data_IF_477541557080
#
_entry.id   IF_477541557080
#
_cell.length_a   1.000
_cell.length_b   1.000
_cell.length_c   1.000
_cell.angle_alpha   90.00
_cell.angle_beta   90.00
_cell.angle_gamma   90.00
#
_symmetry.space_group_name_H-M   'P 1'
#
loop_
_entity.id
_entity.type
_entity.pdbx_description
1 polymer ?
#
# COMPACT_ATOMS: atom_id res chain seq x y z
N UNK A 1 -24.87 -9.11 14.64
CA UNK A 1 -23.81 -8.05 14.58
C UNK A 1 -23.10 -7.89 13.47
N UNK A 2 -23.44 -7.26 12.44
CA UNK A 2 -22.58 -6.97 11.03
C UNK A 2 -21.73 -6.41 11.33
N UNK A 3 -20.39 -6.71 11.71
CA UNK A 3 -19.01 -6.22 11.67
C UNK A 3 -19.07 -5.43 10.32
N UNK A 4 -19.17 -4.22 9.98
CA UNK A 4 -19.09 -3.48 8.33
C UNK A 4 -18.29 -2.89 8.44
N UNK A 5 -16.72 -3.60 7.78
CA UNK A 5 -15.34 -2.47 7.68
C UNK A 5 -16.10 -0.99 7.31
N UNK A 6 -15.83 0.01 7.79
CA UNK A 6 -16.12 1.43 7.57
C UNK A 6 -15.27 1.74 6.39
N UNK A 7 -14.42 1.87 6.85
CA UNK A 7 -12.73 1.89 5.74
C UNK A 7 -11.83 0.73 5.42
N UNK A 8 -11.81 0.79 4.15
CA UNK A 8 -10.50 -0.68 3.75
C UNK A 8 -9.51 -0.28 4.89
N UNK A 9 -9.12 0.87 5.36
CA UNK A 9 -7.74 0.99 6.30
C UNK A 9 -8.07 0.03 7.26
N UNK A 10 -9.07 -0.03 7.90
CA UNK A 10 -9.06 -0.79 9.07
C UNK A 10 -8.99 -2.48 8.75
N UNK A 11 -8.72 -2.92 7.39
CA UNK A 11 -8.08 -3.99 6.94
C UNK A 11 -6.54 -3.75 6.30
N UNK A 12 -6.24 -3.07 6.28
CA UNK A 12 -5.01 -2.71 5.64
C UNK A 12 -3.41 -2.67 7.18
N UNK A 13 -2.67 -3.33 6.81
CA UNK A 13 -1.90 -4.12 7.82
C UNK A 13 -0.50 -3.85 7.03
N UNK A 14 0.34 -3.08 7.88
CA UNK A 14 1.90 -2.89 7.50
C UNK A 14 2.94 -4.01 7.57
N UNK A 15 3.34 -4.10 6.13
CA UNK A 15 4.36 -5.09 5.68
C UNK A 15 5.79 -4.29 5.58
N UNK A 16 6.52 -4.27 6.69
CA UNK A 16 7.95 -3.96 6.95
C UNK A 16 9.22 -4.95 6.02
N UNK A 17 8.79 -5.82 5.77
CA UNK A 17 9.44 -6.90 4.48
C UNK A 17 8.64 -7.56 3.75
N UNK A 18 8.60 -7.56 2.19
CA UNK A 18 8.07 -9.19 1.59
C UNK A 18 8.96 -9.97 1.77
N UNK A 19 8.56 -11.46 2.07
CA UNK A 19 9.79 -12.89 2.56
C UNK A 19 9.85 -13.18 1.17
N UNK A 20 9.34 -12.92 -0.03
CA UNK A 20 9.65 -13.32 -1.46
C UNK A 20 9.06 -12.72 -2.59
N UNK A 21 9.97 -12.16 -3.88
CA UNK A 21 8.84 -11.81 -5.30
C UNK A 21 7.55 -12.27 -5.30
N UNK A 22 7.27 -13.23 -5.02
CA UNK A 22 5.99 -13.70 -5.46
C UNK A 22 4.75 -13.39 -4.08
N UNK A 23 5.45 -13.23 -3.05
CA UNK A 23 4.37 -12.69 -2.32
C UNK A 23 4.00 -10.94 -2.71
N UNK A 24 5.12 -9.97 -2.98
CA UNK A 24 4.94 -8.90 -3.58
C UNK A 24 4.51 -9.00 -4.87
N UNK A 25 4.35 -9.51 -5.91
CA UNK A 25 3.55 -9.65 -7.19
C UNK A 25 1.99 -10.20 -6.35
N UNK A 26 1.80 -10.68 -5.59
CA UNK A 26 0.40 -10.84 -4.91
C UNK A 26 -0.01 -10.06 -4.14
N UNK A 27 0.59 -8.87 -3.39
CA UNK A 27 0.54 -7.64 -2.85
C UNK A 27 0.21 -6.88 -4.12
N UNK A 28 0.61 -6.54 -4.81
CA UNK A 28 0.54 -5.93 -6.08
C UNK A 28 -0.91 -5.85 -6.76
N UNK A 29 -1.16 -7.20 -6.99
CA UNK A 29 -2.64 -7.64 -7.52
C UNK A 29 -3.57 -6.98 -6.44
N UNK A 30 -3.98 -7.43 -5.06
CA UNK A 30 -4.57 -6.92 -4.27
C UNK A 30 -4.64 -5.30 -4.11
N UNK A 31 -3.28 -4.63 -4.38
CA UNK A 31 -3.97 -3.08 -4.50
C UNK A 31 -4.50 -2.75 -6.03
N UNK A 32 -4.33 -3.35 -6.55
CA UNK A 32 -4.93 -3.32 -7.99
C UNK A 32 -6.58 -3.85 -7.61
N UNK A 33 -6.65 -4.90 -7.15
CA UNK A 33 -8.26 -4.82 -7.08
C UNK A 33 -8.70 -4.02 -6.00
N UNK A 34 -8.06 -3.54 -5.00
CA UNK A 34 -8.53 -1.81 -4.04
C UNK A 34 -8.57 -0.84 -4.94
N UNK A 35 -8.03 -0.60 -5.68
CA UNK A 35 -8.17 0.68 -6.56
C UNK A 35 -9.33 0.37 -8.01
N UNK A 36 -9.52 -0.60 -8.34
CA UNK A 36 -10.56 -1.50 -8.96
C UNK A 36 -11.84 -0.78 -8.34
N UNK A 37 -12.10 -1.38 -6.88
CA UNK A 37 -13.14 -1.23 -6.19
C UNK A 37 -13.21 0.37 -5.89
N UNK A 38 -12.52 1.17 -5.88
CA UNK A 38 -12.72 2.28 -5.67
C UNK A 38 -12.18 2.75 -4.57
N UNK A 39 -11.62 1.77 -3.86
CA UNK A 39 -11.38 1.98 -2.07
C UNK A 39 -9.94 2.90 -2.38
N UNK A 40 -8.91 2.78 -3.08
CA UNK A 40 -7.72 3.12 -2.78
C UNK A 40 -7.77 3.97 -4.38
N UNK A 41 -6.83 4.93 -4.86
CA UNK A 41 -6.50 5.52 -5.57
C UNK A 41 -4.94 6.23 -6.05
N UNK A 42 -3.99 5.66 -6.64
CA UNK A 42 -2.60 6.61 -6.65
C UNK A 42 -2.76 7.69 -6.77
N UNK A 43 -1.89 8.49 -5.86
CA UNK A 43 -1.56 9.94 -6.34
C UNK A 43 -0.02 9.50 -6.40
N UNK A 44 0.56 11.18 -6.88
CA UNK A 44 1.77 11.48 -7.34
C UNK A 44 2.93 11.01 -5.77
N UNK A 45 4.17 10.79 -6.15
CA UNK A 45 5.03 10.26 -4.89
C UNK A 45 5.59 12.23 -4.60
N UNK A 46 5.62 12.30 -3.35
CA UNK A 46 5.89 13.39 -3.04
C UNK A 46 7.23 13.76 -2.04
N UNK A 47 7.44 12.64 -1.29
CA UNK A 47 8.71 12.52 -0.97
C UNK A 47 9.37 11.35 -1.31
N UNK A 48 10.53 11.02 -1.54
CA UNK A 48 10.75 9.54 -2.28
C UNK A 48 11.16 9.38 -0.71
N UNK A 49 11.37 7.29 -0.65
CA UNK A 49 11.76 6.66 0.13
C UNK A 49 13.32 6.50 -0.83
N UNK A 50 14.50 6.95 0.12
CA UNK A 50 15.64 7.02 -0.49
C UNK A 50 15.99 6.38 -1.57
N UNK A 51 15.82 7.38 -2.75
CA UNK A 51 15.42 6.92 -4.16
C UNK A 51 15.12 5.68 -4.46
N UNK A 52 14.14 4.47 -3.89
CA UNK A 52 13.87 3.52 -4.87
C UNK A 52 12.36 3.90 -5.42
N UNK A 53 12.00 2.82 -6.01
CA UNK A 53 10.81 2.58 -6.98
C UNK A 53 9.89 2.80 -6.04
N UNK A 54 8.54 3.71 -5.79
CA UNK A 54 7.59 3.38 -5.31
C UNK A 54 6.29 3.97 -5.59
N UNK A 55 4.79 3.54 -5.50
CA UNK A 55 3.75 3.95 -5.56
C UNK A 55 3.18 4.83 -4.03
N UNK A 56 2.21 5.70 -4.04
CA UNK A 56 1.41 6.25 -3.20
C UNK A 56 0.00 5.75 -3.60
N UNK A 57 -0.90 5.45 -2.56
CA UNK A 57 -1.99 5.36 -2.54
C UNK A 57 -2.76 6.04 -1.09
N UNK A 58 -3.94 6.88 -1.68
CA UNK A 58 -4.62 7.37 -0.64
C UNK A 58 -6.32 6.80 -0.97
N UNK A 59 -6.95 6.60 0.15
CA UNK A 59 -7.90 6.33 0.47
C UNK A 59 -8.67 7.11 0.48
N UNK A 60 -9.79 6.71 -0.34
CA UNK A 60 -11.08 7.23 -0.78
C UNK A 60 -12.07 7.80 0.32
N UNK A 61 -12.19 7.05 1.10
CA UNK A 61 -12.88 7.16 2.54
C UNK A 61 -12.38 8.32 3.74
N UNK A 62 -11.14 7.70 3.80
CA UNK A 62 -10.78 8.39 5.25
C UNK A 62 -9.09 9.60 4.92
N UNK A 63 -8.85 9.30 3.40
CA UNK A 63 -7.56 10.22 2.99
C UNK A 63 -6.51 9.58 3.66
N UNK A 64 -5.81 8.21 4.33
CA UNK A 64 -5.11 7.98 4.50
C UNK A 64 -4.55 8.03 3.35
N UNK A 65 -3.06 7.79 3.48
CA UNK A 65 -1.92 7.57 2.60
C UNK A 65 -0.82 6.27 2.97
N UNK A 66 -1.15 5.93 1.90
CA UNK A 66 -0.15 4.30 2.15
C UNK A 66 0.74 4.34 0.96
N UNK A 67 2.12 3.78 1.50
CA UNK A 67 3.11 3.86 0.28
C UNK A 67 4.09 2.26 -0.18
N UNK A 68 4.08 2.12 -1.09
CA UNK A 68 4.42 0.58 -1.65
C UNK A 68 5.73 1.00 -2.18
N UNK A 69 6.64 0.72 -1.36
CA UNK A 69 8.32 1.01 -1.73
C UNK A 69 8.83 -0.54 -2.84
N UNK A 70 8.88 -0.50 -3.89
CA UNK A 70 9.36 -2.10 -4.53
C UNK A 70 10.29 -2.80 -4.20
N UNK A 71 10.68 -4.16 -3.61
CA UNK A 71 11.53 -4.97 -3.62
C UNK A 71 13.01 -4.53 -4.64
N UNK A 72 14.30 -3.96 -4.00
CA UNK A 72 15.12 -4.03 -4.73
C UNK A 72 16.05 -4.34 -4.06
N UNK A 73 17.11 -5.86 -4.55
CA UNK A 73 17.62 -6.45 -3.49
C UNK A 73 18.87 -5.80 -2.92
N UNK A 74 19.65 -6.18 -1.92
CA UNK A 74 18.95 -6.52 -0.94
C UNK A 74 17.51 -5.82 -0.29
N UNK A 75 17.47 -4.98 -0.10
CA UNK A 75 15.85 -4.65 0.26
C UNK A 75 14.52 -5.25 -0.30
N UNK A 76 14.02 -5.65 0.50
CA UNK A 76 12.93 -6.68 0.54
C UNK A 76 11.62 -5.91 -0.01
N UNK A 77 11.35 -4.69 0.17
CA UNK A 77 10.22 -3.52 0.16
C UNK A 77 9.34 -3.45 1.26
N UNK A 78 8.09 -2.51 0.92
CA UNK A 78 7.51 -2.38 2.07
C UNK A 78 6.05 -1.89 1.92
N UNK A 79 5.18 -2.27 2.75
CA UNK A 79 4.13 -1.04 2.47
C UNK A 79 3.81 -0.44 3.84
N UNK A 80 3.52 0.65 3.58
CA UNK A 80 3.36 1.17 5.11
C UNK A 80 2.18 2.73 5.37
N UNK A 81 1.82 3.18 6.04
CA UNK A 81 1.28 4.37 6.14
C UNK A 81 2.46 5.44 6.24
N UNK A 82 2.09 6.50 5.36
CA UNK A 82 3.25 8.21 5.40
C UNK A 82 1.97 8.63 6.86
N UNK A 83 3.34 8.60 7.37
CA UNK A 83 3.00 9.97 8.86
C UNK A 83 2.94 11.05 7.98
N UNK A 84 2.38 11.85 9.14
CA UNK A 84 1.93 13.50 8.35
C UNK A 84 3.29 14.08 9.78
#
# INVERSE_FOLDING_TARGET
MDNTISCICESLEEINEFRSILEFERFLRYISDLIKQGDLFEIPVEKSYAGFPEKWYKCSNCGEIWRLVYPDFPFKGLWIKVAN
#
